data_IF_519761132573
#
_entry.id   IF_519761132573
#
_cell.length_a   1.000
_cell.length_b   1.000
_cell.length_c   1.000
_cell.angle_alpha   90.00
_cell.angle_beta   90.00
_cell.angle_gamma   90.00
#
_symmetry.space_group_name_H-M   'P 1'
#
loop_
_entity.id
_entity.type
_entity.pdbx_description
1 polymer ?
2 polymer ?
3 non-polymer ?
4 non-polymer ?
5 water ?
#
# COMPACT_ATOMS: atom_id res chain seq x y z
N UNK A 3 -9.59 -17.86 -0.50
CA UNK A 3 -9.05 -18.85 -1.51
C UNK A 3 -7.98 -18.30 -2.50
N UNK A 4 -6.78 -18.03 -2.00
CA UNK A 4 -5.75 -17.28 -2.75
C UNK A 4 -5.00 -18.11 -3.80
N UNK A 5 -4.83 -17.56 -5.01
CA UNK A 5 -4.01 -18.21 -6.03
C UNK A 5 -2.51 -18.02 -5.75
N UNK A 6 -1.65 -18.79 -6.44
CA UNK A 6 -0.18 -18.60 -6.37
C UNK A 6 0.19 -17.15 -6.64
N UNK A 7 -0.47 -16.58 -7.65
CA UNK A 7 -0.23 -15.21 -8.11
C UNK A 7 -0.48 -14.21 -6.98
N UNK A 8 -1.62 -14.35 -6.32
CA UNK A 8 -1.98 -13.52 -5.17
C UNK A 8 -1.02 -13.70 -3.99
N UNK A 9 -0.63 -14.94 -3.72
CA UNK A 9 0.31 -15.22 -2.63
C UNK A 9 1.63 -14.49 -2.85
N UNK A 10 2.12 -14.56 -4.09
CA UNK A 10 3.36 -13.86 -4.46
C UNK A 10 3.23 -12.34 -4.23
N UNK A 11 2.10 -11.76 -4.62
CA UNK A 11 1.87 -10.33 -4.39
C UNK A 11 1.82 -10.00 -2.91
N UNK A 12 1.14 -10.85 -2.13
CA UNK A 12 1.01 -10.64 -0.69
C UNK A 12 2.33 -10.82 0.01
N UNK A 13 3.15 -11.73 -0.50
CA UNK A 13 4.47 -11.98 0.09
C UNK A 13 5.30 -10.72 -0.03
N UNK A 14 5.23 -10.09 -1.19
CA UNK A 14 5.92 -8.84 -1.43
C UNK A 14 5.42 -7.71 -0.50
N UNK A 15 4.10 -7.59 -0.33
CA UNK A 15 3.52 -6.60 0.58
C UNK A 15 3.95 -6.86 2.02
N UNK A 16 3.80 -8.10 2.46
CA UNK A 16 4.22 -8.49 3.81
C UNK A 16 5.70 -8.14 4.04
N UNK A 17 6.51 -8.40 3.03
CA UNK A 17 7.95 -8.18 3.12
C UNK A 17 8.36 -6.71 3.31
N UNK A 18 7.63 -5.79 2.70
CA UNK A 18 7.83 -4.35 2.94
C UNK A 18 7.67 -3.99 4.42
N UNK A 19 6.69 -4.58 5.08
CA UNK A 19 6.49 -4.31 6.50
C UNK A 19 7.59 -4.98 7.31
N UNK A 20 7.94 -6.20 6.90
CA UNK A 20 8.85 -7.04 7.67
C UNK A 20 10.28 -6.70 7.29
N UNK A 21 10.72 -5.55 7.74
CA UNK A 21 11.94 -4.93 7.22
C UNK A 21 13.17 -5.66 7.69
N UNK A 22 13.11 -6.35 8.83
CA UNK A 22 14.24 -7.15 9.27
C UNK A 22 14.25 -8.59 8.74
N UNK A 23 13.29 -8.95 7.88
CA UNK A 23 13.25 -10.29 7.27
C UNK A 23 13.00 -11.48 8.19
N UNK A 24 12.57 -11.25 9.43
CA UNK A 24 12.38 -12.36 10.38
C UNK A 24 11.03 -13.07 10.28
N UNK A 25 10.27 -12.78 9.24
CA UNK A 25 9.01 -13.46 9.02
C UNK A 25 7.85 -13.05 9.92
N UNK A 26 8.03 -12.01 10.74
CA UNK A 26 6.90 -11.41 11.50
C UNK A 26 6.85 -9.87 11.36
N UNK A 27 5.65 -9.29 11.47
CA UNK A 27 5.49 -7.82 11.51
C UNK A 27 5.18 -7.38 12.94
N UNK A 28 6.02 -6.53 13.53
CA UNK A 28 5.75 -5.94 14.87
C UNK A 28 4.96 -4.63 14.78
N UNK A 29 4.55 -4.08 15.93
CA UNK A 29 3.94 -2.75 16.02
C UNK A 29 4.92 -1.69 15.46
N UNK A 30 6.20 -1.85 15.83
CA UNK A 30 7.26 -0.93 15.40
C UNK A 30 7.37 -0.90 13.88
N UNK A 31 7.42 -2.08 13.28
CA UNK A 31 7.53 -2.19 11.83
C UNK A 31 6.29 -1.66 11.13
N UNK A 32 5.11 -1.93 11.71
CA UNK A 32 3.89 -1.38 11.15
C UNK A 32 3.90 0.16 11.23
N UNK A 33 4.30 0.70 12.38
CA UNK A 33 4.37 2.16 12.58
C UNK A 33 5.33 2.83 11.59
N UNK A 34 6.48 2.21 11.39
CA UNK A 34 7.47 2.71 10.45
C UNK A 34 6.91 2.83 9.02
N UNK A 35 6.27 1.79 8.52
CA UNK A 35 5.71 1.89 7.17
C UNK A 35 4.61 2.96 7.10
N UNK A 36 3.72 2.99 8.09
CA UNK A 36 2.64 3.98 8.14
C UNK A 36 3.16 5.41 8.13
N UNK A 37 4.09 5.75 9.04
CA UNK A 37 4.65 7.11 9.11
C UNK A 37 5.38 7.46 7.81
N UNK A 38 5.98 6.46 7.18
CA UNK A 38 6.74 6.69 5.97
C UNK A 38 5.85 7.21 4.83
N UNK A 39 4.54 6.99 4.95
CA UNK A 39 3.58 7.46 3.92
C UNK A 39 2.63 8.51 4.46
N UNK A 40 2.98 9.10 5.60
CA UNK A 40 2.30 10.29 6.06
C UNK A 40 1.19 10.03 7.07
N UNK A 41 1.01 8.78 7.50
CA UNK A 41 0.01 8.45 8.53
C UNK A 41 0.59 8.72 9.93
N UNK A 42 -0.27 9.06 10.87
CA UNK A 42 0.17 9.35 12.24
C UNK A 42 -0.60 8.53 13.26
N UNK A 43 -0.63 7.20 13.12
CA UNK A 43 -1.40 6.42 14.09
C UNK A 43 -0.73 6.45 15.46
N UNK A 44 -1.49 6.53 16.54
CA UNK A 44 -0.94 6.42 17.90
C UNK A 44 -0.49 4.97 18.13
N UNK A 45 0.29 4.75 19.20
CA UNK A 45 0.79 3.43 19.52
C UNK A 45 -0.34 2.45 19.82
N UNK A 46 -1.36 2.91 20.55
CA UNK A 46 -2.51 2.06 20.89
C UNK A 46 -3.25 1.61 19.62
N UNK A 47 -3.35 2.53 18.67
CA UNK A 47 -3.97 2.27 17.40
C UNK A 47 -3.17 1.18 16.65
N UNK A 48 -1.85 1.36 16.59
CA UNK A 48 -0.99 0.36 15.96
C UNK A 48 -1.17 -1.02 16.64
N UNK A 49 -1.21 -1.01 17.98
CA UNK A 49 -1.34 -2.24 18.76
C UNK A 49 -2.63 -2.97 18.44
N UNK A 50 -3.71 -2.22 18.29
CA UNK A 50 -5.01 -2.77 17.91
C UNK A 50 -4.97 -3.44 16.53
N UNK A 51 -4.23 -2.83 15.61
CA UNK A 51 -4.10 -3.31 14.22
C UNK A 51 -3.36 -4.63 14.21
N UNK A 52 -2.25 -4.69 14.94
CA UNK A 52 -1.56 -5.95 15.17
C UNK A 52 -2.49 -6.98 15.82
N UNK A 53 -3.06 -6.68 17.00
CA UNK A 53 -3.90 -7.66 17.72
C UNK A 53 -5.02 -8.22 16.86
N UNK A 54 -5.56 -7.38 15.99
CA UNK A 54 -6.63 -7.77 15.07
C UNK A 54 -6.25 -8.89 14.10
N UNK A 55 -4.99 -8.94 13.67
CA UNK A 55 -4.53 -9.87 12.65
C UNK A 55 -3.79 -11.03 13.32
N UNK A 56 -3.27 -10.78 14.52
CA UNK A 56 -2.47 -11.75 15.26
C UNK A 56 -3.34 -12.86 15.88
N UNK A 57 -3.77 -13.84 15.08
CA UNK A 57 -4.68 -14.90 15.57
C UNK A 57 -4.18 -15.63 16.81
N UNK A 58 -2.90 -15.97 16.89
CA UNK A 58 -2.45 -16.74 18.07
C UNK A 58 -2.10 -15.89 19.31
N UNK A 59 -2.25 -14.57 19.22
CA UNK A 59 -2.02 -13.69 20.36
C UNK A 59 -0.59 -13.64 20.89
N UNK A 60 0.39 -14.03 20.07
CA UNK A 60 1.79 -13.89 20.49
C UNK A 60 2.39 -12.49 20.26
N UNK A 61 1.58 -11.57 19.73
CA UNK A 61 2.01 -10.17 19.62
C UNK A 61 2.65 -9.70 18.32
N UNK A 62 2.78 -10.57 17.32
CA UNK A 62 3.29 -10.17 16.01
C UNK A 62 2.43 -10.85 14.94
N UNK A 63 2.48 -10.34 13.71
CA UNK A 63 1.77 -10.98 12.61
C UNK A 63 2.75 -11.84 11.84
N UNK A 64 2.43 -13.11 11.64
CA UNK A 64 3.29 -13.95 10.79
C UNK A 64 2.63 -14.12 9.42
N UNK A 65 3.31 -14.75 8.48
CA UNK A 65 2.78 -14.79 7.10
C UNK A 65 1.46 -15.58 6.96
N UNK A 66 1.37 -16.81 7.55
CA UNK A 66 0.08 -17.54 7.58
C UNK A 66 -1.08 -16.69 8.11
N UNK A 67 -0.85 -15.94 9.18
CA UNK A 67 -1.86 -15.02 9.75
C UNK A 67 -2.21 -13.90 8.78
N UNK A 68 -1.19 -13.31 8.18
CA UNK A 68 -1.42 -12.31 7.16
C UNK A 68 -2.26 -12.86 5.99
N UNK A 69 -1.88 -14.01 5.44
CA UNK A 69 -2.61 -14.57 4.29
C UNK A 69 -4.04 -14.90 4.63
N UNK A 70 -4.25 -15.39 5.86
CA UNK A 70 -5.58 -15.80 6.32
C UNK A 70 -6.48 -14.58 6.42
N UNK A 71 -5.92 -13.48 6.91
CA UNK A 71 -6.71 -12.25 7.07
C UNK A 71 -7.03 -11.68 5.70
N UNK A 72 -6.08 -11.75 4.78
CA UNK A 72 -6.31 -11.36 3.39
C UNK A 72 -7.46 -12.14 2.75
N UNK A 73 -7.41 -13.47 2.85
CA UNK A 73 -8.49 -14.33 2.33
C UNK A 73 -9.84 -14.02 3.00
N UNK A 74 -9.85 -13.80 4.31
CA UNK A 74 -11.09 -13.51 5.00
C UNK A 74 -11.62 -12.10 4.70
N UNK A 75 -10.75 -11.08 4.70
CA UNK A 75 -11.21 -9.69 4.65
C UNK A 75 -11.09 -8.91 3.33
N UNK A 76 -10.24 -9.34 2.41
CA UNK A 76 -10.01 -8.52 1.21
C UNK A 76 -11.27 -8.42 0.34
N UNK A 77 -11.39 -7.31 -0.38
CA UNK A 77 -12.40 -7.16 -1.42
C UNK A 77 -11.88 -7.77 -2.74
N UNK A 78 -12.80 -8.11 -3.64
CA UNK A 78 -12.43 -8.56 -4.99
C UNK A 78 -11.64 -7.48 -5.70
N UNK A 79 -12.21 -6.28 -5.70
CA UNK A 79 -11.63 -5.12 -6.36
C UNK A 79 -11.32 -4.02 -5.32
N UNK A 80 -10.46 -3.07 -5.68
CA UNK A 80 -10.30 -1.84 -4.89
C UNK A 80 -11.63 -1.07 -4.90
N UNK A 81 -12.16 -0.78 -3.72
CA UNK A 81 -13.41 -0.05 -3.65
C UNK A 81 -13.18 1.41 -4.01
N UNK A 82 -14.27 2.06 -4.36
CA UNK A 82 -14.29 3.44 -4.74
C UNK A 82 -13.73 4.33 -3.65
N UNK A 83 -14.11 4.04 -2.40
CA UNK A 83 -13.67 4.82 -1.26
C UNK A 83 -12.18 4.63 -0.95
N UNK A 84 -11.70 3.40 -1.07
CA UNK A 84 -10.27 3.14 -0.93
C UNK A 84 -9.45 3.94 -1.94
N UNK A 85 -9.99 4.15 -3.14
CA UNK A 85 -9.29 4.83 -4.22
C UNK A 85 -9.22 6.34 -3.92
N UNK A 86 -10.33 6.90 -3.46
CA UNK A 86 -10.36 8.29 -2.98
C UNK A 86 -9.38 8.55 -1.83
N UNK A 87 -9.30 7.63 -0.87
CA UNK A 87 -8.34 7.78 0.24
C UNK A 87 -6.90 7.67 -0.26
N UNK A 88 -6.64 6.72 -1.16
CA UNK A 88 -5.28 6.56 -1.66
C UNK A 88 -4.87 7.78 -2.51
N UNK A 89 -5.83 8.36 -3.23
CA UNK A 89 -5.50 9.54 -4.03
C UNK A 89 -5.02 10.65 -3.10
N UNK A 90 -5.71 10.81 -1.96
CA UNK A 90 -5.32 11.79 -0.97
C UNK A 90 -3.87 11.60 -0.54
N UNK A 91 -3.49 10.35 -0.27
CA UNK A 91 -2.12 10.06 0.21
C UNK A 91 -1.06 10.37 -0.86
N UNK A 92 -1.29 9.97 -2.11
CA UNK A 92 -0.38 10.38 -3.21
C UNK A 92 -0.29 11.90 -3.38
N UNK A 93 -1.46 12.57 -3.39
CA UNK A 93 -1.51 14.00 -3.64
C UNK A 93 -1.33 14.79 -2.37
N UNK A 94 -0.10 14.82 -1.90
CA UNK A 94 0.14 15.25 -0.54
C UNK A 94 0.09 16.77 -0.34
N UNK A 95 0.33 17.58 -1.38
CA UNK A 95 0.07 19.03 -1.29
C UNK A 95 -1.41 19.37 -1.54
N UNK A 96 -2.23 18.36 -1.82
CA UNK A 96 -3.63 18.55 -2.16
C UNK A 96 -3.91 19.45 -3.38
N UNK A 97 -2.95 19.61 -4.30
CA UNK A 97 -3.21 20.47 -5.48
C UNK A 97 -4.08 19.82 -6.61
N UNK A 98 -4.59 18.60 -6.41
CA UNK A 98 -5.46 17.94 -7.39
C UNK A 98 -4.71 17.02 -8.37
N UNK A 99 -3.38 17.04 -8.34
CA UNK A 99 -2.55 16.26 -9.30
C UNK A 99 -1.46 15.47 -8.61
N UNK A 100 -1.25 14.23 -9.05
CA UNK A 100 -0.07 13.48 -8.62
C UNK A 100 1.05 13.76 -9.61
N UNK A 101 2.14 14.33 -9.11
CA UNK A 101 3.27 14.69 -9.91
C UNK A 101 4.29 13.55 -9.91
N UNK A 102 5.28 13.63 -10.81
CA UNK A 102 6.39 12.67 -10.84
C UNK A 102 7.09 12.58 -9.47
N UNK A 103 7.28 13.74 -8.83
CA UNK A 103 7.92 13.75 -7.50
C UNK A 103 7.05 13.06 -6.46
N UNK A 104 5.74 13.28 -6.50
CA UNK A 104 4.86 12.66 -5.51
C UNK A 104 4.80 11.16 -5.76
N UNK A 105 4.85 10.77 -7.03
CA UNK A 105 4.84 9.35 -7.40
C UNK A 105 6.13 8.64 -6.97
N UNK A 106 7.28 9.25 -7.27
CA UNK A 106 8.57 8.77 -6.78
C UNK A 106 8.57 8.61 -5.26
N UNK A 107 8.05 9.61 -4.56
CA UNK A 107 7.99 9.57 -3.10
C UNK A 107 7.27 8.31 -2.62
N UNK A 108 6.09 8.05 -3.18
CA UNK A 108 5.34 6.86 -2.77
C UNK A 108 6.09 5.57 -3.14
N UNK A 109 6.54 5.46 -4.38
CA UNK A 109 7.20 4.23 -4.85
C UNK A 109 8.45 3.88 -4.02
N UNK A 110 9.30 4.88 -3.74
CA UNK A 110 10.48 4.66 -2.90
C UNK A 110 10.04 4.13 -1.53
N UNK A 111 9.00 4.70 -0.94
CA UNK A 111 8.53 4.24 0.37
C UNK A 111 7.76 2.91 0.30
N UNK A 112 7.46 2.45 -0.91
CA UNK A 112 6.98 1.08 -1.11
C UNK A 112 8.12 0.12 -1.48
N UNK A 113 9.36 0.57 -1.35
CA UNK A 113 10.51 -0.31 -1.54
C UNK A 113 10.96 -0.43 -2.99
N UNK A 114 10.48 0.47 -3.85
CA UNK A 114 10.85 0.48 -5.26
C UNK A 114 11.48 1.80 -5.60
N UNK A 115 12.80 1.90 -5.57
CA UNK A 115 13.45 3.13 -6.06
C UNK A 115 13.59 3.04 -7.58
N UNK A 116 13.00 4.01 -8.27
CA UNK A 116 12.92 4.00 -9.72
C UNK A 116 13.82 5.07 -10.32
N UNK A 117 14.33 4.85 -11.52
CA UNK A 117 14.95 5.95 -12.28
C UNK A 117 13.88 6.94 -12.77
N UNK A 118 14.33 8.12 -13.19
CA UNK A 118 13.44 9.12 -13.78
C UNK A 118 12.66 8.55 -14.96
N UNK A 119 13.31 7.75 -15.79
CA UNK A 119 12.63 7.18 -16.95
C UNK A 119 11.54 6.23 -16.52
N UNK A 120 11.79 5.45 -15.48
CA UNK A 120 10.76 4.54 -14.96
C UNK A 120 9.56 5.27 -14.33
N UNK A 121 9.82 6.33 -13.56
CA UNK A 121 8.73 7.14 -13.03
C UNK A 121 7.92 7.69 -14.19
N UNK A 122 8.62 8.23 -15.19
CA UNK A 122 7.93 8.83 -16.35
C UNK A 122 7.11 7.84 -17.15
N UNK A 123 7.61 6.62 -17.29
CA UNK A 123 6.86 5.54 -17.92
C UNK A 123 5.61 5.17 -17.11
N UNK A 124 5.73 5.10 -15.77
CA UNK A 124 4.57 4.86 -14.92
C UNK A 124 3.46 5.91 -15.17
N UNK A 125 3.85 7.17 -15.19
CA UNK A 125 2.94 8.26 -15.46
C UNK A 125 2.33 8.10 -16.84
N UNK A 126 3.21 7.86 -17.83
CA UNK A 126 2.77 7.67 -19.21
C UNK A 126 1.64 6.62 -19.32
N UNK A 127 1.79 5.49 -18.63
CA UNK A 127 0.71 4.51 -18.58
C UNK A 127 -0.65 5.06 -18.09
N UNK A 128 -0.64 6.04 -17.18
CA UNK A 128 -1.88 6.56 -16.62
C UNK A 128 -2.36 7.83 -17.31
N UNK A 129 -1.46 8.46 -18.07
CA UNK A 129 -1.61 9.88 -18.41
C UNK A 129 -2.45 10.09 -19.64
N UNK A 130 -3.76 9.96 -19.47
CA UNK A 130 -4.72 10.13 -20.56
C UNK A 130 -4.63 11.48 -21.28
N UNK A 131 -4.63 12.59 -20.55
CA UNK A 131 -4.61 13.89 -21.22
C UNK A 131 -3.21 14.38 -21.59
N UNK A 132 -2.19 13.57 -21.35
CA UNK A 132 -0.83 13.93 -21.76
C UNK A 132 -0.22 15.14 -21.06
N UNK A 133 -0.73 15.55 -19.89
CA UNK A 133 -0.17 16.73 -19.18
C UNK A 133 1.05 16.44 -18.30
N UNK A 134 1.42 15.18 -18.17
CA UNK A 134 2.64 14.82 -17.45
C UNK A 134 2.40 14.58 -15.96
N UNK A 135 1.13 14.59 -15.54
CA UNK A 135 0.74 14.32 -14.15
C UNK A 135 -0.46 13.41 -14.19
N UNK A 136 -0.81 12.81 -13.05
CA UNK A 136 -1.97 11.91 -12.94
C UNK A 136 -3.06 12.62 -12.12
N UNK A 137 -4.17 13.00 -12.76
CA UNK A 137 -5.28 13.57 -12.02
C UNK A 137 -6.11 12.45 -11.39
N UNK A 138 -7.18 12.84 -10.70
CA UNK A 138 -8.04 11.91 -9.97
C UNK A 138 -8.65 10.84 -10.89
N UNK A 139 -9.25 11.25 -12.01
CA UNK A 139 -9.88 10.27 -12.92
C UNK A 139 -8.84 9.35 -13.54
N UNK A 140 -7.65 9.87 -13.87
CA UNK A 140 -6.62 8.98 -14.41
C UNK A 140 -6.20 7.95 -13.35
N UNK A 141 -6.11 8.38 -12.09
CA UNK A 141 -5.75 7.50 -10.97
C UNK A 141 -6.81 6.42 -10.78
N UNK A 142 -8.09 6.78 -10.87
CA UNK A 142 -9.15 5.78 -10.77
C UNK A 142 -8.96 4.65 -11.79
N UNK A 143 -8.77 5.02 -13.06
CA UNK A 143 -8.48 4.04 -14.13
C UNK A 143 -7.35 3.09 -13.79
N UNK A 144 -6.26 3.62 -13.23
CA UNK A 144 -5.13 2.78 -12.87
C UNK A 144 -5.45 1.86 -11.70
N UNK A 145 -6.39 2.28 -10.85
CA UNK A 145 -6.72 1.50 -9.66
C UNK A 145 -7.79 0.45 -9.94
N UNK A 146 -8.61 0.69 -10.95
CA UNK A 146 -9.72 -0.22 -11.22
C UNK A 146 -9.27 -1.25 -12.24
N UNK A 147 -8.15 -0.96 -12.91
CA UNK A 147 -7.50 -1.87 -13.85
C UNK A 147 -6.87 -3.06 -13.13
N UNK B 8 1.87 -3.65 -12.94
CA UNK B 8 3.35 -3.75 -12.95
C UNK B 8 3.90 -3.03 -11.69
N UNK B 9 4.38 -1.80 -11.86
CA UNK B 9 4.51 -0.93 -10.72
C UNK B 9 3.13 -0.49 -10.22
N UNK B 10 2.19 -0.23 -11.13
CA UNK B 10 0.82 0.07 -10.76
C UNK B 10 0.14 -1.06 -9.96
N UNK B 11 0.45 -2.31 -10.31
CA UNK B 11 -0.07 -3.48 -9.60
C UNK B 11 0.32 -3.47 -8.13
N UNK B 12 1.58 -3.13 -7.85
CA UNK B 12 2.05 -3.03 -6.47
C UNK B 12 1.24 -1.99 -5.66
N UNK B 13 0.88 -0.88 -6.30
CA UNK B 13 0.03 0.11 -5.66
C UNK B 13 -1.37 -0.47 -5.43
N UNK B 14 -1.92 -1.16 -6.43
CA UNK B 14 -3.22 -1.83 -6.27
C UNK B 14 -3.27 -2.78 -5.07
N UNK B 15 -2.22 -3.60 -4.91
CA UNK B 15 -2.12 -4.52 -3.80
C UNK B 15 -2.05 -3.79 -2.46
N UNK B 16 -1.23 -2.75 -2.37
CA UNK B 16 -1.08 -2.04 -1.10
C UNK B 16 -2.33 -1.27 -0.73
N UNK B 17 -3.06 -0.78 -1.73
CA UNK B 17 -4.32 -0.10 -1.51
C UNK B 17 -5.42 -1.06 -0.98
N UNK B 18 -5.39 -2.32 -1.43
CA UNK B 18 -6.41 -3.32 -1.06
C UNK B 18 -5.99 -4.23 0.10
N UNK B 19 -5.13 -3.75 0.99
CA UNK B 19 -4.78 -4.50 2.18
C UNK B 19 -5.74 -4.14 3.28
N UNK B 20 -6.61 -5.08 3.69
CA UNK B 20 -7.46 -4.71 4.84
C UNK B 20 -6.63 -4.54 6.11
N UNK B 21 -7.13 -3.69 7.01
CA UNK B 21 -6.49 -3.41 8.30
C UNK B 21 -5.23 -2.55 8.22
N UNK B 22 -4.20 -3.04 7.55
CA UNK B 22 -2.87 -2.43 7.63
C UNK B 22 -2.41 -1.65 6.39
N UNK B 23 -3.29 -1.42 5.42
CA UNK B 23 -2.88 -0.59 4.29
C UNK B 23 -2.39 0.77 4.78
N UNK B 24 -1.20 1.21 4.35
CA UNK B 24 -0.77 2.58 4.69
C UNK B 24 -1.45 3.69 3.86
N UNK B 25 -2.47 3.34 3.07
CA UNK B 25 -3.12 4.30 2.18
C UNK B 25 -4.54 4.72 2.60
N UNK B 26 -4.90 4.46 3.85
CA UNK B 26 -6.24 4.78 4.36
C UNK B 26 -6.53 6.29 4.47
X LIG C 1 9.99 -8.36 11.33
X LIG D 1 1.14 -14.16 15.72
X LIG E 1 -0.01 17.15 -5.94
X LIG F 1 -2.72 13.66 -16.80
X LIG G 1 15.95 14.44 -11.55
X LIG H 1 5.13 19.25 -5.29
X LIG H 1 5.83 18.05 -4.99
X LIG H 1 4.97 18.88 -6.72
X LIG H 1 4.66 17.52 -6.46
X LIG H 1 6.32 19.05 -7.33
X LIG H 1 6.42 18.67 -8.72
#
# INVERSE_FOLDING_TARGET
ADQLTEEQIAEFKEAFSLFDKDGDGTITTKELGTVMRSLGQNPTEAELQDMINEVDADGNGTIDFPEFLTMMARKMKDTDSEEEIREAFRVFDKDGNGYISAAELRHVMTNLGEKLTDEEVDEMIREADIDGDGQVNYEEFVQMMTAK
GEDVGQKNHWQKIRTMVNLPVISPFK
CA CA
CA CA
CA CA
CA CA
CA CA
GOL C1 O1 C2 O2 C3 O3
#
